data_IF_677169983001
#
_entry.id   IF_677169983001
#
_cell.length_a   1.000
_cell.length_b   1.000
_cell.length_c   1.000
_cell.angle_alpha   90.00
_cell.angle_beta   90.00
_cell.angle_gamma   90.00
#
_symmetry.space_group_name_H-M   'P 1'
#
loop_
_entity.id
_entity.type
_entity.pdbx_description
1 polymer ?
#
# COMPACT_ATOMS: atom_id res chain seq x y z
N UNK A 1 36.19 3.09 -43.17
CA UNK A 1 35.17 2.35 -43.95
C UNK A 1 34.04 2.31 -42.51
N UNK A 2 33.44 3.02 -42.44
CA UNK A 2 32.39 3.51 -41.70
C UNK A 2 31.26 2.31 -42.08
N UNK A 3 30.56 1.56 -40.85
CA UNK A 3 29.05 1.16 -40.68
C UNK A 3 28.37 2.17 -40.06
N UNK A 4 27.31 2.79 -40.76
CA UNK A 4 26.03 3.73 -39.78
C UNK A 4 25.26 3.00 -39.06
N UNK A 5 25.60 3.32 -37.81
CA UNK A 5 24.22 2.65 -36.55
C UNK A 5 23.01 3.44 -37.29
N UNK A 6 22.19 2.25 -38.04
CA UNK A 6 20.92 2.09 -38.04
C UNK A 6 19.98 2.73 -37.28
N UNK A 7 19.32 3.83 -36.37
CA UNK A 7 18.37 3.96 -35.61
C UNK A 7 17.32 3.43 -36.47
N UNK A 8 16.54 2.34 -35.40
CA UNK A 8 15.71 1.34 -35.82
C UNK A 8 13.93 2.60 -35.37
N UNK A 9 13.03 2.87 -36.72
CA UNK A 9 11.88 3.49 -36.37
C UNK A 9 11.15 3.05 -36.01
N UNK A 10 10.98 3.76 -34.58
CA UNK A 10 10.05 3.12 -33.47
C UNK A 10 8.61 3.25 -34.56
N UNK A 11 7.84 2.60 -34.65
CA UNK A 11 6.83 1.71 -35.68
C UNK A 11 5.33 2.95 -34.31
N UNK A 12 5.18 4.07 -34.87
CA UNK A 12 4.03 4.82 -33.99
C UNK A 12 2.60 3.82 -34.37
N UNK A 13 2.07 3.23 -33.00
CA UNK A 13 1.00 2.77 -33.49
C UNK A 13 -0.06 4.12 -33.45
N UNK A 14 -0.70 3.55 -34.61
CA UNK A 14 -1.93 4.27 -35.12
C UNK A 14 -2.62 4.73 -33.66
N UNK A 15 -3.34 6.19 -33.25
CA UNK A 15 -4.32 6.94 -32.49
C UNK A 15 -5.69 5.86 -32.65
N UNK A 16 -5.79 4.89 -31.36
CA UNK A 16 -6.89 4.10 -30.99
C UNK A 16 -7.91 4.96 -31.21
N UNK A 17 -9.58 4.97 -31.84
CA UNK A 17 -10.26 5.67 -31.46
C UNK A 17 -10.74 5.38 -29.96
N UNK A 18 -11.74 6.28 -29.34
CA UNK A 18 -11.90 6.45 -27.89
C UNK A 18 -13.10 5.13 -27.81
N UNK A 19 -13.41 4.72 -28.88
CA UNK A 19 -14.19 3.15 -28.80
C UNK A 19 -13.87 1.97 -28.56
N UNK A 20 -12.58 2.09 -29.21
CA UNK A 20 -11.97 0.61 -29.67
C UNK A 20 -10.64 1.05 -28.68
N UNK A 21 -10.19 1.77 -27.66
CA UNK A 21 -9.34 1.65 -26.85
C UNK A 21 -10.18 0.93 -25.68
N UNK A 22 -9.25 -0.49 -25.28
CA UNK A 22 -9.78 -0.78 -24.16
C UNK A 22 -10.12 -0.13 -22.64
N UNK A 23 -10.88 -0.13 -22.44
CA UNK A 23 -10.62 -0.03 -20.71
C UNK A 23 -9.43 -0.72 -20.09
N UNK A 24 -8.31 -0.39 -20.40
CA UNK A 24 -7.31 -0.60 -19.58
C UNK A 24 -7.19 -0.02 -18.36
N UNK A 25 -8.09 -0.57 -17.43
CA UNK A 25 -7.80 -0.44 -16.12
C UNK A 25 -6.41 -0.32 -15.70
N UNK A 26 -5.87 0.19 -15.41
CA UNK A 26 -4.62 -0.35 -15.14
C UNK A 26 -4.37 -0.83 -14.47
N UNK A 27 -3.62 -2.18 -14.52
CA UNK A 27 -3.17 -3.31 -13.69
C UNK A 27 -2.32 -2.25 -12.45
N UNK A 28 -2.62 -2.73 -11.14
CA UNK A 28 -2.03 -2.43 -10.23
C UNK A 28 -1.18 -3.68 -9.28
N UNK A 29 0.17 -3.73 -9.18
CA UNK A 29 1.16 -4.77 -9.19
C UNK A 29 0.76 -5.03 -7.15
N UNK A 30 0.51 -3.72 -6.53
CA UNK A 30 0.56 -3.58 -5.03
C UNK A 30 -1.08 -4.60 -4.77
N UNK A 31 -2.13 -4.44 -5.39
CA UNK A 31 -2.86 -4.74 -5.42
C UNK A 31 -4.05 -5.11 -6.92
N UNK A 32 -3.43 -6.16 -7.08
CA UNK A 32 -3.67 -7.13 -8.26
C UNK A 32 -4.80 -7.76 -8.56
N UNK A 33 -5.75 -7.79 -6.97
CA UNK A 33 -7.47 -8.26 -7.15
C UNK A 33 -7.98 -7.27 -6.50
N UNK A 34 -7.53 -5.58 -6.48
CA UNK A 34 -8.21 -4.61 -6.12
C UNK A 34 -8.85 -4.75 -4.51
N UNK A 35 -8.23 -5.30 -3.15
CA UNK A 35 -9.00 -5.31 -2.24
C UNK A 35 -9.25 -4.25 -1.81
N UNK A 36 -8.34 -2.69 -2.14
CA UNK A 36 -9.01 -1.69 -2.09
C UNK A 36 -10.68 -1.51 -2.08
N UNK A 37 -11.16 -1.65 -3.20
CA UNK A 37 -12.42 -1.45 -3.44
C UNK A 37 -13.49 -2.49 -2.65
N UNK A 38 -13.15 -3.69 -2.42
CA UNK A 38 -13.73 -4.82 -1.88
C UNK A 38 -14.19 -4.40 -0.10
N UNK A 39 -13.49 -3.50 0.27
CA UNK A 39 -13.75 -2.68 1.96
C UNK A 39 -14.77 -1.89 2.12
N UNK A 40 -15.24 -1.85 3.11
CA UNK A 40 -16.05 -0.90 3.60
C UNK A 40 -15.23 0.33 3.97
N UNK A 41 -15.88 1.68 3.84
CA UNK A 41 -15.71 2.81 4.47
C UNK A 41 -14.62 2.52 6.28
N UNK A 42 -15.15 2.12 6.87
CA UNK A 42 -15.05 1.73 8.38
C UNK A 42 -13.41 0.95 8.05
N UNK A 43 -13.81 -0.22 7.77
CA UNK A 43 -12.68 -0.80 7.47
C UNK A 43 -11.61 -0.64 6.54
N UNK A 44 -11.35 0.72 5.65
CA UNK A 44 -10.60 1.28 5.06
C UNK A 44 -9.62 2.44 6.34
N UNK A 45 -10.86 3.53 6.55
CA UNK A 45 -10.57 3.94 8.29
C UNK A 45 -10.00 3.65 8.79
N UNK A 46 -9.94 2.65 9.89
CA UNK A 46 -9.23 1.09 10.33
C UNK A 46 -8.01 1.12 9.74
N UNK A 47 -7.98 0.38 8.74
CA UNK A 47 -6.58 0.19 7.64
C UNK A 47 -5.75 0.95 7.56
N UNK A 48 -5.79 2.53 7.52
CA UNK A 48 -5.30 3.72 7.43
C UNK A 48 -4.33 4.19 8.91
N UNK A 49 -5.79 4.12 9.76
CA UNK A 49 -5.09 4.53 11.14
C UNK A 49 -4.16 3.55 11.51
N UNK A 50 -4.55 2.25 11.42
CA UNK A 50 -3.33 1.30 11.72
C UNK A 50 -2.22 0.98 10.93
N UNK A 51 -1.94 1.51 9.77
CA UNK A 51 -0.72 1.86 9.22
C UNK A 51 -0.12 3.27 9.45
N UNK A 52 -0.52 4.38 9.67
CA UNK A 52 0.03 5.28 10.37
C UNK A 52 0.18 4.87 11.50
N UNK A 53 -0.36 4.47 12.78
CA UNK A 53 0.31 4.32 13.72
C UNK A 53 1.70 2.80 13.50
N UNK A 54 1.71 2.29 12.88
CA UNK A 54 2.57 1.00 12.44
C UNK A 54 3.99 2.30 12.29
N UNK A 55 3.42 3.30 11.24
CA UNK A 55 4.74 4.05 10.25
C UNK A 55 5.05 4.91 11.53
N UNK A 56 4.64 5.45 11.69
CA UNK A 56 4.76 6.74 13.08
C UNK A 56 5.77 6.25 14.28
N UNK A 57 4.87 5.11 14.88
CA UNK A 57 5.39 4.65 16.18
C UNK A 57 5.81 3.58 16.47
N UNK A 58 6.10 1.94 15.76
CA UNK A 58 6.50 0.99 15.92
C UNK A 58 8.18 1.41 14.84
N UNK A 59 7.86 1.83 13.70
CA UNK A 59 8.95 1.72 12.45
C UNK A 59 9.97 2.41 13.24
N UNK A 60 10.30 3.55 14.13
CA UNK A 60 11.24 3.82 14.86
C UNK A 60 12.03 3.03 15.51
N UNK A 61 10.89 2.22 16.34
CA UNK A 61 11.55 1.67 17.48
C UNK A 61 12.13 0.38 16.65
N UNK A 62 11.52 -0.23 15.94
CA UNK A 62 11.81 -1.59 15.79
C UNK A 62 13.12 -2.35 15.52
N UNK A 63 13.78 -1.37 15.31
CA UNK A 63 15.66 -1.46 14.99
C UNK A 63 16.44 -2.12 16.12
N UNK A 64 16.19 -0.56 17.16
CA UNK A 64 16.77 -0.70 18.46
C UNK A 64 16.35 -2.00 19.23
N UNK A 65 14.24 -2.09 19.24
CA UNK A 65 13.69 -3.24 19.87
C UNK A 65 14.48 -4.82 19.38
N UNK A 66 14.14 -4.72 18.58
CA UNK A 66 14.90 -5.96 17.81
C UNK A 66 16.08 -6.23 18.04
N UNK A 67 17.32 -5.40 18.15
CA UNK A 67 18.05 -5.78 18.59
C UNK A 67 18.64 -5.82 19.91
N UNK A 68 18.17 -5.40 20.88
CA UNK A 68 18.02 -5.48 22.67
C UNK A 68 17.57 -6.35 23.02
N UNK A 69 16.08 -6.97 21.93
CA UNK A 69 15.42 -8.00 22.40
C UNK A 69 14.14 -7.41 24.09
N UNK A 70 14.40 -6.02 23.88
CA UNK A 70 13.19 -5.31 24.32
C UNK A 70 11.97 -5.10 23.87
N UNK A 71 10.67 -5.03 24.60
CA UNK A 71 9.53 -4.78 24.45
C UNK A 71 9.15 -3.03 25.21
N UNK A 72 8.87 -1.96 24.65
CA UNK A 72 8.24 -0.89 25.91
C UNK A 72 6.56 -1.71 25.73
N UNK A 73 6.45 -1.69 27.13
CA UNK A 73 4.95 -2.07 27.33
C UNK A 73 4.19 -0.87 27.30
N UNK A 74 4.25 0.50 27.39
CA UNK A 74 3.49 1.66 26.75
C UNK A 74 3.38 1.39 25.23
N UNK A 75 3.44 1.23 24.39
CA UNK A 75 2.98 0.72 22.60
C UNK A 75 1.86 -0.19 23.32
N UNK A 76 1.23 -1.06 24.15
CA UNK A 76 -0.33 -1.63 24.24
C UNK A 76 -0.62 0.03 24.90
N UNK A 77 -0.32 0.73 25.14
CA UNK A 77 -1.66 1.24 25.76
C UNK A 77 -1.38 2.44 24.87
N UNK A 78 -0.81 3.00 23.85
CA UNK A 78 -0.89 3.91 22.97
C UNK A 78 -2.00 3.03 22.02
N UNK A 79 -1.58 1.54 21.43
CA UNK A 79 -2.64 0.76 20.74
C UNK A 79 -3.96 0.41 21.03
N UNK A 80 -4.04 0.60 22.31
CA UNK A 80 -5.54 0.90 22.98
C UNK A 80 -6.53 2.06 23.06
N UNK A 81 -4.95 3.22 23.46
CA UNK A 81 -5.97 4.31 22.96
C UNK A 81 -6.66 4.69 21.56
N UNK A 82 -5.88 4.07 20.34
CA UNK A 82 -6.42 4.01 18.97
C UNK A 82 -7.45 3.14 18.50
N UNK A 83 -7.79 2.38 19.40
CA UNK A 83 -9.13 1.26 19.14
C UNK A 83 -8.78 0.17 18.30
N UNK A 84 -7.25 0.03 18.58
CA UNK A 84 -6.34 -1.51 17.89
C UNK A 84 -6.38 -2.74 18.63
N UNK A 85 -6.87 -2.80 19.92
CA UNK A 85 -7.03 -3.67 20.47
C UNK A 85 -8.19 -4.19 21.04
N UNK A 86 -8.71 -5.29 20.68
CA UNK A 86 -9.77 -6.11 20.62
C UNK A 86 -11.04 -5.45 19.47
N UNK A 87 -10.76 -5.08 18.65
CA UNK A 87 -11.50 -4.91 17.37
C UNK A 87 -12.56 -5.45 16.99
N UNK A 88 -12.58 -7.15 18.00
CA UNK A 88 -13.78 -7.83 17.52
C UNK A 88 -14.47 -7.92 18.38
N UNK A 89 -14.37 -7.19 19.63
CA UNK A 89 -15.35 -7.14 20.82
C UNK A 89 -16.37 -6.27 21.09
N UNK A 90 -17.30 -6.85 21.47
CA UNK A 90 -18.24 -5.95 21.70
C UNK A 90 -18.36 -4.84 22.73
N UNK A 91 -18.88 -3.67 22.33
CA UNK A 91 -18.49 -2.16 23.17
C UNK A 91 -19.27 -2.24 24.62
N UNK A 92 -19.60 -3.51 25.09
CA UNK A 92 -20.71 -3.33 26.44
C UNK A 92 -19.75 -3.71 27.25
#
# INVERSE_FOLDING_TARGET
MTTPTQKEPALKAPPLKAKDAPGLTRFDWEDAFRMETQLSEDERMLRDGARDFAQSVLQPKVIDAYREASTDPGIFKEMGEIGLLGLTLPEE
#
